data_IF_713784778772
#
_entry.id   IF_713784778772
#
_cell.length_a   1.000
_cell.length_b   1.000
_cell.length_c   1.000
_cell.angle_alpha   90.00
_cell.angle_beta   90.00
_cell.angle_gamma   90.00
#
_symmetry.space_group_name_H-M   'P 1'
#
loop_
_entity.id
_entity.type
_entity.pdbx_description
1 polymer ?
#
# COMPACT_ATOMS: atom_id res chain seq x y z
N UNK A 1 6.11 28.37 -16.22
CA UNK A 1 6.16 27.23 -16.60
C UNK A 1 6.64 26.00 -15.88
N UNK A 2 7.49 26.62 -14.60
CA UNK A 2 8.30 25.47 -13.55
C UNK A 2 7.13 25.45 -12.60
N UNK A 3 6.22 26.27 -12.25
CA UNK A 3 5.09 25.84 -11.39
C UNK A 3 4.00 25.13 -12.06
N UNK A 4 3.84 25.09 -13.64
CA UNK A 4 3.29 23.92 -14.31
C UNK A 4 3.69 22.54 -13.89
N UNK A 5 5.12 22.12 -14.54
CA UNK A 5 5.47 21.05 -14.09
C UNK A 5 5.16 20.58 -12.52
N UNK A 6 5.51 21.47 -11.86
CA UNK A 6 5.54 21.13 -10.14
C UNK A 6 4.07 20.86 -9.86
N UNK A 7 3.53 21.13 -10.33
CA UNK A 7 1.61 21.29 -10.09
C UNK A 7 0.99 19.58 -10.91
N UNK A 8 1.61 19.55 -11.84
CA UNK A 8 1.65 18.27 -12.67
C UNK A 8 2.23 16.78 -11.94
N UNK A 9 3.90 17.07 -11.38
CA UNK A 9 4.32 16.46 -10.41
C UNK A 9 3.16 15.80 -9.54
N UNK A 10 3.23 16.88 -8.60
CA UNK A 10 2.22 16.94 -7.19
C UNK A 10 0.91 16.38 -7.35
N UNK A 11 0.50 16.28 -8.58
CA UNK A 11 -0.93 15.60 -9.15
C UNK A 11 -0.61 13.78 -9.42
N UNK A 12 0.83 13.81 -9.84
CA UNK A 12 0.64 12.52 -9.95
C UNK A 12 1.21 11.35 -9.31
N UNK A 13 2.02 12.50 -7.94
CA UNK A 13 3.17 11.81 -6.76
C UNK A 13 2.12 11.76 -5.99
N UNK A 14 2.22 10.49 -5.60
CA UNK A 14 1.02 9.96 -3.64
C UNK A 14 2.44 10.62 -2.81
N UNK A 15 1.86 11.13 -2.48
CA UNK A 15 2.78 11.75 -1.12
C UNK A 15 2.91 10.85 0.48
N UNK A 16 4.45 10.53 0.56
CA UNK A 16 4.34 9.66 2.01
C UNK A 16 3.25 9.69 2.64
N UNK A 17 2.71 11.22 3.41
CA UNK A 17 2.05 11.32 4.19
C UNK A 17 0.57 10.52 4.15
N UNK A 18 0.32 10.20 2.62
CA UNK A 18 -0.39 9.75 2.41
C UNK A 18 -0.77 7.90 2.87
N UNK A 19 0.88 7.56 2.36
CA UNK A 19 0.76 6.28 2.68
C UNK A 19 0.69 5.74 3.93
N UNK A 20 1.33 6.77 5.07
CA UNK A 20 1.51 6.93 6.55
C UNK A 20 -0.14 6.81 7.20
N UNK A 21 -1.11 7.72 6.66
CA UNK A 21 -2.16 7.27 6.88
C UNK A 21 -2.96 6.22 6.84
N UNK A 22 -2.44 5.40 5.03
CA UNK A 22 -3.34 4.03 4.69
C UNK A 22 -2.51 3.43 5.72
N UNK A 23 -1.38 3.49 6.18
CA UNK A 23 -0.99 2.29 6.98
C UNK A 23 -1.47 2.21 8.61
N UNK A 24 -1.82 3.49 8.65
CA UNK A 24 -2.86 3.72 9.86
C UNK A 24 -4.38 3.19 9.89
N UNK A 25 -5.13 3.41 8.49
CA UNK A 25 -5.83 2.68 8.55
C UNK A 25 -5.97 0.81 8.53
N UNK A 26 -4.92 0.54 7.94
CA UNK A 26 -4.90 -0.90 7.56
C UNK A 26 -4.62 -1.31 9.20
N UNK A 27 -3.72 -0.71 10.16
CA UNK A 27 -3.90 -1.18 11.67
C UNK A 27 -5.30 -1.16 12.39
N UNK A 28 -6.27 0.07 11.98
CA UNK A 28 -6.65 0.04 13.11
C UNK A 28 -8.19 0.25 12.26
N UNK A 29 -8.48 -0.13 10.92
CA UNK A 29 -9.50 -0.35 10.06
C UNK A 29 -9.47 -1.22 9.52
N UNK A 30 -11.02 -2.03 9.33
CA UNK A 30 -11.90 -2.82 8.78
C UNK A 30 -11.32 -3.23 7.11
N UNK A 31 -11.48 -4.16 6.58
CA UNK A 31 -11.03 -4.65 4.91
C UNK A 31 -11.59 -3.47 4.37
N UNK A 32 -13.29 -3.84 4.81
CA UNK A 32 -13.58 -2.83 3.84
C UNK A 32 -13.24 -1.67 3.77
N UNK A 33 -13.69 -0.37 4.52
CA UNK A 33 -12.71 0.73 4.84
C UNK A 33 -11.61 0.86 4.06
N UNK A 34 -10.74 -0.52 3.99
CA UNK A 34 -9.34 -0.08 4.36
C UNK A 34 -9.09 -0.17 2.05
N UNK A 35 -9.92 -1.02 1.66
CA UNK A 35 -10.31 -1.41 0.41
C UNK A 35 -11.34 -0.22 -0.28
N UNK A 36 -11.97 0.51 0.26
CA UNK A 36 -12.63 1.77 -0.34
C UNK A 36 -11.47 2.88 -0.45
N UNK A 37 -10.90 2.90 0.48
CA UNK A 37 -10.06 3.62 0.80
C UNK A 37 -8.41 3.70 -0.77
N UNK A 38 -8.00 2.54 -0.56
CA UNK A 38 -7.54 2.25 -1.92
C UNK A 38 -8.06 2.19 -3.21
N UNK A 39 -9.55 1.87 -3.04
CA UNK A 39 -9.65 2.50 -4.58
C UNK A 39 -9.85 3.83 -4.54
N UNK A 40 -10.36 4.40 -3.84
CA UNK A 40 -10.48 6.26 -3.61
C UNK A 40 -9.35 6.54 -4.13
N UNK A 41 -7.89 5.97 -3.89
CA UNK A 41 -6.72 6.43 -4.66
C UNK A 41 -6.67 6.37 -5.32
N UNK A 42 -6.74 5.05 -5.74
CA UNK A 42 -6.50 4.64 -7.54
C UNK A 42 -7.62 5.38 -8.37
N UNK A 43 -8.62 5.86 -8.23
CA UNK A 43 -9.19 6.97 -8.75
C UNK A 43 -8.52 8.20 -8.68
N UNK A 44 -8.60 8.71 -7.86
CA UNK A 44 -8.39 10.10 -7.45
C UNK A 44 -6.57 10.31 -8.26
N UNK A 45 -5.89 9.45 -8.27
CA UNK A 45 -4.49 9.83 -8.37
C UNK A 45 -3.89 9.34 -9.86
N UNK A 46 -5.43 8.52 -10.59
CA UNK A 46 -5.25 8.05 -11.57
C UNK A 46 -4.12 6.74 -11.62
N UNK A 47 -4.04 6.20 -10.97
CA UNK A 47 -3.11 5.00 -10.57
C UNK A 47 -3.92 3.50 -10.54
N UNK A 48 -2.86 2.57 -11.40
CA UNK A 48 -3.56 1.53 -10.99
C UNK A 48 -3.57 0.85 -9.90
N UNK A 49 -4.23 -0.40 -9.30
CA UNK A 49 -4.35 -1.07 -7.81
C UNK A 49 -2.83 -1.46 -7.93
N UNK A 50 -2.42 -2.20 -9.07
CA UNK A 50 -0.48 -3.07 -8.89
C UNK A 50 0.36 -1.86 -8.32
N UNK A 51 0.13 -0.59 -9.18
CA UNK A 51 1.19 0.03 -8.74
C UNK A 51 0.88 0.73 -7.59
N UNK A 52 -0.11 0.73 -6.34
CA UNK A 52 -0.51 1.23 -5.34
C UNK A 52 -0.13 -0.32 -4.22
N UNK A 53 -0.18 -1.20 -4.98
CA UNK A 53 0.61 -2.04 -4.03
C UNK A 53 2.10 -2.06 -4.29
N UNK A 54 2.25 -2.15 -5.16
CA UNK A 54 4.06 -1.74 -5.30
C UNK A 54 4.33 -0.63 -4.12
N UNK A 55 3.91 0.45 -4.05
CA UNK A 55 4.20 1.80 -3.51
C UNK A 55 4.28 1.24 -2.11
N UNK A 56 3.03 0.95 -1.80
CA UNK A 56 2.68 0.54 -0.36
C UNK A 56 3.94 -0.46 -0.02
N UNK A 57 4.27 -1.60 -0.65
CA UNK A 57 5.04 -2.24 -0.20
C UNK A 57 6.94 -1.49 -0.07
N UNK A 58 7.12 -0.53 -1.38
CA UNK A 58 8.27 0.03 -0.96
C UNK A 58 8.58 1.04 -0.22
N UNK A 59 6.78 1.45 0.09
CA UNK A 59 7.13 2.53 1.59
C UNK A 59 7.11 1.64 3.11
N UNK A 60 6.58 0.76 2.72
CA UNK A 60 7.60 -0.16 4.39
C UNK A 60 8.51 -0.44 4.54
N UNK A 61 8.68 -1.37 3.72
CA UNK A 61 10.69 -1.16 3.08
C UNK A 61 11.38 -0.30 3.89
N UNK A 62 10.85 0.83 3.28
CA UNK A 62 11.93 2.05 3.60
C UNK A 62 11.66 2.55 5.13
N UNK A 63 10.19 2.79 5.13
CA UNK A 63 9.78 3.49 6.91
C UNK A 63 9.32 2.65 8.20
N UNK A 64 9.12 1.00 7.65
CA UNK A 64 8.43 0.33 8.39
C UNK A 64 9.44 -0.80 8.75
N UNK A 65 10.55 -0.64 9.04
CA UNK A 65 11.21 -2.13 8.45
C UNK A 65 10.97 -3.23 9.58
N UNK A 66 10.27 -2.43 10.92
CA UNK A 66 10.20 -3.52 11.83
C UNK A 66 9.00 -4.12 11.26
N UNK A 67 8.22 -4.20 10.51
CA UNK A 67 7.23 -4.81 9.72
C UNK A 67 7.54 -5.69 9.44
N UNK A 68 9.06 -6.01 8.92
CA UNK A 68 9.71 -6.88 7.88
C UNK A 68 10.06 -8.59 9.08
N UNK A 69 9.04 -8.92 9.08
CA UNK A 69 9.37 -10.30 9.45
C UNK A 69 9.54 -11.11 8.52
N UNK A 70 9.75 -12.77 8.13
CA UNK A 70 10.01 -13.89 7.10
C UNK A 70 8.65 -13.87 6.71
N UNK A 71 7.65 -13.93 7.67
CA UNK A 71 6.41 -14.18 6.62
C UNK A 71 5.87 -12.64 5.78
N UNK A 72 6.21 -11.59 6.06
CA UNK A 72 6.13 -10.65 5.24
C UNK A 72 6.87 -10.40 4.54
N UNK A 73 8.01 -10.72 4.53
CA UNK A 73 8.68 -10.80 3.17
C UNK A 73 8.73 -11.75 2.13
N UNK A 74 7.94 -12.67 2.39
CA UNK A 74 7.95 -13.56 1.73
C UNK A 74 6.43 -13.31 1.03
N UNK A 75 5.53 -12.94 1.97
CA UNK A 75 4.35 -12.34 1.03
C UNK A 75 5.04 -11.38 -0.01
N UNK A 76 5.41 -10.74 0.10
CA UNK A 76 6.25 -9.27 -0.75
C UNK A 76 6.82 -9.90 -2.01
N UNK A 77 7.55 -10.91 -1.86
CA UNK A 77 8.15 -12.03 -2.94
C UNK A 77 6.86 -12.58 -3.60
N UNK A 78 5.95 -13.13 -3.12
CA UNK A 78 4.84 -13.83 -3.58
C UNK A 78 4.35 -12.75 -4.78
N UNK A 79 3.80 -11.35 -3.81
CA UNK A 79 2.87 -10.54 -4.95
C UNK A 79 3.52 -9.93 -5.66
N UNK A 80 4.59 -9.22 -5.89
CA UNK A 80 5.40 -8.97 -6.52
C UNK A 80 5.82 -10.03 -7.51
N UNK A 81 5.86 -10.93 -7.85
CA UNK A 81 6.43 -12.26 -8.26
C UNK A 81 4.97 -12.80 -9.53
N UNK A 82 4.13 -12.49 -8.34
CA UNK A 82 3.15 -13.24 -9.05
C UNK A 82 2.13 -12.65 -10.20
N UNK A 83 1.95 -13.39 -11.18
CA UNK A 83 1.12 -13.14 -12.25
C UNK A 83 -0.27 -13.19 -12.18
N UNK A 84 -0.76 -13.38 -10.97
CA UNK A 84 -2.37 -13.60 -10.78
C UNK A 84 -3.07 -12.22 -11.31
N UNK A 85 -4.22 -12.69 -11.90
CA UNK A 85 -4.85 -11.49 -12.70
C UNK A 85 -5.81 -10.90 -11.82
N UNK A 86 -6.39 -11.26 -10.75
CA UNK A 86 -6.98 -10.90 -9.73
C UNK A 86 -6.28 -9.90 -8.82
N UNK A 87 -6.94 -8.78 -8.99
CA UNK A 87 -6.56 -7.77 -8.04
C UNK A 87 -6.34 -7.78 -6.93
N UNK A 88 -7.72 -7.72 -6.99
CA UNK A 88 -8.54 -7.49 -5.87
C UNK A 88 -8.32 -8.85 -4.80
N UNK A 89 -8.39 -9.54 -5.19
CA UNK A 89 -7.64 -10.68 -4.14
C UNK A 89 -5.92 -10.60 -3.53
N UNK A 90 -5.33 -9.86 -4.60
CA UNK A 90 -4.10 -9.45 -4.58
C UNK A 90 -3.72 -8.43 -3.22
N UNK A 91 -4.43 -7.81 -3.50
CA UNK A 91 -5.02 -6.33 -2.42
C UNK A 91 -5.45 -6.86 -0.58
N UNK A 92 -6.64 -7.62 -0.85
CA UNK A 92 -6.73 -8.62 0.50
C UNK A 92 -6.13 -9.23 1.05
N UNK A 93 -5.81 -9.98 0.46
CA UNK A 93 -4.29 -10.41 0.91
C UNK A 93 -3.24 -9.54 1.30
N UNK A 94 -2.69 -8.92 0.86
CA UNK A 94 -2.32 -8.00 0.81
C UNK A 94 -2.48 -7.24 2.35
N UNK A 95 -3.17 -6.78 2.52
CA UNK A 95 -4.03 -6.44 3.63
C UNK A 95 -3.89 -7.12 5.10
N UNK A 96 -4.36 -8.23 4.86
CA UNK A 96 -4.63 -9.63 5.55
C UNK A 96 -3.09 -9.38 6.54
N UNK A 97 -2.22 -9.35 5.92
CA UNK A 97 -0.77 -9.89 6.32
C UNK A 97 -0.43 -8.69 6.47
N UNK A 98 -0.74 -7.59 6.39
CA UNK A 98 -0.61 -6.21 6.88
C UNK A 98 -0.53 -6.33 8.15
N UNK A 99 -2.03 -6.54 8.81
CA UNK A 99 -2.75 -7.06 9.32
C UNK A 99 -2.08 -7.84 10.98
N UNK A 100 -1.72 -8.60 10.25
CA UNK A 100 -0.82 -9.75 10.84
C UNK A 100 0.38 -9.43 11.58
N UNK A 101 0.79 -8.89 10.96
CA UNK A 101 2.26 -8.05 11.13
C UNK A 101 2.14 -6.45 12.00
N UNK A 102 1.31 -6.29 12.10
CA UNK A 102 0.98 -5.07 12.73
C UNK A 102 0.82 -5.55 13.77
N UNK A 103 -0.12 -6.66 14.12
CA UNK A 103 -0.46 -7.35 15.66
C UNK A 103 0.77 -8.12 16.36
N UNK A 104 1.59 -8.48 15.36
CA UNK A 104 2.86 -9.33 16.05
C UNK A 104 3.77 -8.38 16.54
N UNK A 105 4.08 -7.22 15.93
CA UNK A 105 4.85 -6.22 16.19
C UNK A 105 4.44 -5.49 17.71
N UNK A 106 2.67 -5.60 17.65
CA UNK A 106 2.18 -4.93 19.20
C UNK A 106 2.67 -6.25 20.16
N UNK A 107 2.82 -7.13 20.00
CA UNK A 107 2.66 -8.17 20.88
C UNK A 107 4.15 -7.76 21.52
#
# INVERSE_FOLDING_TARGET
>A
MQSNETSINNNNIIKDVLWKQLLYDIQYHDIDYIINNINKISTEYNSEKKDIIKKIINYIIRNKPELMHNNLLKTFEYIMHSTVNNINYTLIFLVLKLKESFDDVIV
#
